data_IF_594846988912
#
_entry.id   IF_594846988912
#
_cell.length_a   1.000
_cell.length_b   1.000
_cell.length_c   1.000
_cell.angle_alpha   90.00
_cell.angle_beta   90.00
_cell.angle_gamma   90.00
#
_symmetry.space_group_name_H-M   'P 1'
#
loop_
_entity.id
_entity.type
_entity.pdbx_description
1 polymer ?
#
# COMPACT_ATOMS: atom_id res chain seq x y z
N UNK A 1 12.32 -0.58 -25.00
CA UNK A 1 12.12 -0.75 -26.36
C UNK A 1 13.59 0.47 -26.81
N UNK A 2 15.10 -0.96 -27.00
CA UNK A 2 16.50 -0.43 -27.04
C UNK A 2 16.31 0.30 -28.10
N UNK A 3 17.01 1.52 -28.08
CA UNK A 3 18.03 2.19 -29.13
C UNK A 3 19.02 1.88 -29.22
N UNK A 4 19.36 0.61 -30.30
CA UNK A 4 20.63 0.42 -30.86
C UNK A 4 21.42 1.67 -31.73
N UNK A 5 22.05 2.98 -30.94
CA UNK A 5 22.90 3.62 -31.38
C UNK A 5 24.65 3.52 -31.96
N UNK A 6 24.79 4.21 -33.15
CA UNK A 6 25.91 3.64 -33.42
C UNK A 6 27.30 4.95 -32.79
N UNK A 7 27.86 4.68 -32.34
CA UNK A 7 29.00 5.54 -32.36
C UNK A 7 29.07 7.49 -32.87
N UNK A 8 28.30 8.01 -31.78
CA UNK A 8 28.67 9.57 -32.54
C UNK A 8 27.16 9.98 -33.13
N UNK A 9 26.43 9.07 -32.97
CA UNK A 9 24.95 9.41 -33.39
C UNK A 9 23.76 9.40 -31.93
N UNK A 10 23.67 10.76 -32.46
CA UNK A 10 22.52 11.32 -30.90
C UNK A 10 20.98 11.23 -31.46
N UNK A 11 20.30 9.51 -31.74
CA UNK A 11 19.24 9.11 -32.23
C UNK A 11 18.02 9.33 -31.23
N UNK A 12 16.76 9.55 -31.75
CA UNK A 12 15.84 9.83 -31.21
C UNK A 12 14.56 8.81 -31.60
N UNK A 13 13.96 7.85 -30.74
CA UNK A 13 13.13 7.48 -31.25
C UNK A 13 11.55 7.92 -30.66
N UNK A 14 10.70 8.01 -31.43
CA UNK A 14 9.26 8.07 -31.06
C UNK A 14 8.51 6.91 -30.93
N UNK A 15 7.67 6.73 -29.76
CA UNK A 15 6.96 5.63 -30.05
C UNK A 15 5.80 5.98 -29.06
N UNK A 16 4.46 5.12 -29.81
CA UNK A 16 3.39 6.20 -29.66
C UNK A 16 3.08 5.14 -27.72
N UNK A 17 2.42 6.11 -27.11
CA UNK A 17 2.41 5.58 -25.98
C UNK A 17 1.08 3.79 -26.22
N UNK A 18 1.07 3.10 -25.30
CA UNK A 18 -0.26 2.86 -25.64
C UNK A 18 -1.34 2.90 -24.73
N UNK A 19 -2.79 2.31 -25.32
CA UNK A 19 -4.03 3.09 -24.69
C UNK A 19 -4.13 2.35 -23.09
N UNK A 20 -3.56 1.61 -22.50
CA UNK A 20 -3.11 1.58 -21.28
C UNK A 20 -2.81 2.58 -20.44
N UNK A 21 -1.24 2.83 -20.93
CA UNK A 21 -0.41 3.82 -20.30
C UNK A 21 -0.91 5.32 -20.29
N UNK A 22 -1.48 5.70 -21.42
CA UNK A 22 -2.34 7.06 -21.87
C UNK A 22 -3.52 6.83 -20.77
N UNK A 23 -4.10 6.23 -20.06
CA UNK A 23 -5.35 6.49 -19.69
C UNK A 23 -4.71 6.25 -17.85
N UNK A 24 -3.46 5.77 -17.95
CA UNK A 24 -3.04 5.38 -16.16
C UNK A 24 -1.96 6.92 -16.42
N UNK A 25 -1.80 7.54 -17.05
CA UNK A 25 -0.94 8.80 -17.42
C UNK A 25 -1.55 9.97 -16.96
N UNK A 26 -2.86 10.21 -17.52
CA UNK A 26 -4.02 11.12 -17.11
C UNK A 26 -4.57 11.17 -15.59
N UNK A 27 -4.84 9.42 -15.68
CA UNK A 27 -5.08 9.60 -14.06
C UNK A 27 -4.15 9.83 -13.15
N UNK A 28 -3.06 9.87 -12.82
CA UNK A 28 -1.91 10.24 -12.19
C UNK A 28 -2.31 11.53 -12.00
N UNK A 29 -1.61 12.52 -13.13
CA UNK A 29 -1.70 13.44 -13.87
C UNK A 29 -3.49 14.47 -12.62
N UNK A 30 -4.35 13.46 -13.13
CA UNK A 30 -5.74 14.64 -12.30
C UNK A 30 -5.66 14.28 -10.98
N UNK A 31 -5.51 13.18 -10.85
CA UNK A 31 -5.28 12.62 -9.40
C UNK A 31 -4.84 14.03 -8.89
N UNK A 32 -3.37 13.98 -9.02
CA UNK A 32 -2.59 15.31 -8.16
C UNK A 32 -2.71 16.50 -8.45
N UNK A 33 -3.81 17.10 -9.74
CA UNK A 33 -4.59 18.76 -9.93
C UNK A 33 -5.34 18.82 -8.95
N UNK A 34 -5.92 17.59 -8.54
CA UNK A 34 -7.47 17.69 -7.83
C UNK A 34 -7.78 17.31 -6.52
N UNK A 35 -6.07 17.32 -5.81
CA UNK A 35 -6.42 16.96 -4.52
C UNK A 35 -5.27 17.91 -3.99
N UNK A 36 -5.17 18.50 -2.71
CA UNK A 36 -4.55 19.05 -1.91
C UNK A 36 -3.62 17.93 -1.17
N UNK A 37 -2.62 17.59 -1.97
CA UNK A 37 -2.09 16.01 -1.49
C UNK A 37 -0.96 16.83 -0.65
N UNK A 38 -0.98 15.93 0.50
CA UNK A 38 0.24 15.91 1.75
C UNK A 38 0.75 14.64 1.95
N UNK A 39 2.21 14.61 2.30
CA UNK A 39 2.45 13.44 2.65
C UNK A 39 3.42 13.54 3.99
N UNK A 40 3.14 12.61 4.65
CA UNK A 40 3.66 12.49 6.17
C UNK A 40 4.71 11.16 6.04
N UNK A 41 5.57 11.40 6.96
CA UNK A 41 6.26 10.24 6.76
C UNK A 41 6.30 9.72 8.93
N UNK A 42 6.52 8.46 8.91
CA UNK A 42 6.49 7.59 10.50
C UNK A 42 7.55 6.91 10.09
N UNK A 43 8.08 6.03 11.53
CA UNK A 43 9.10 4.97 11.30
C UNK A 43 8.43 3.57 11.82
N UNK A 44 8.57 2.74 11.53
CA UNK A 44 8.59 2.00 12.37
C UNK A 44 9.44 0.56 12.70
N UNK A 45 9.32 0.14 13.76
CA UNK A 45 10.52 -0.82 14.37
C UNK A 45 9.46 -2.40 13.42
N UNK A 46 10.15 -3.12 13.04
CA UNK A 46 9.80 -4.05 12.04
C UNK A 46 10.10 -5.51 12.83
N UNK A 47 10.82 -5.07 14.20
CA UNK A 47 11.31 -6.16 14.84
C UNK A 47 9.98 -7.32 15.19
N UNK A 48 9.33 -6.84 16.40
CA UNK A 48 7.89 -7.63 16.49
C UNK A 48 6.99 -8.74 15.82
N UNK A 49 6.93 -7.71 14.57
CA UNK A 49 6.29 -8.67 13.43
C UNK A 49 7.12 -9.41 12.65
N UNK A 50 8.17 -9.17 12.52
CA UNK A 50 9.13 -10.48 11.60
C UNK A 50 9.45 -11.41 13.02
N UNK A 51 9.57 -11.08 14.17
CA UNK A 51 9.71 -12.17 15.56
C UNK A 51 8.74 -13.16 15.18
N UNK A 52 7.30 -12.21 15.53
CA UNK A 52 5.81 -12.58 15.08
C UNK A 52 5.66 -13.92 13.87
N UNK A 53 6.63 -13.84 12.83
CA UNK A 53 6.27 -14.09 11.54
C UNK A 53 7.12 -15.47 11.20
N UNK A 54 8.52 -15.27 12.30
CA UNK A 54 9.37 -16.15 12.39
C UNK A 54 9.03 -17.31 13.56
N UNK A 55 8.28 -17.14 14.49
CA UNK A 55 8.03 -17.86 15.08
C UNK A 55 6.36 -18.86 14.63
N UNK A 56 5.95 -18.34 13.85
CA UNK A 56 4.30 -18.64 13.19
C UNK A 56 4.30 -19.10 11.73
N UNK A 57 5.25 -18.90 11.17
CA UNK A 57 4.90 -19.34 9.83
C UNK A 57 5.19 -20.56 9.18
N UNK A 58 5.79 -21.88 10.08
CA UNK A 58 5.44 -23.06 9.52
C UNK A 58 4.57 -23.75 9.87
N UNK A 59 3.79 -23.16 11.25
CA UNK A 59 2.70 -23.48 11.43
C UNK A 59 1.42 -23.12 10.99
N UNK A 60 1.59 -21.92 10.23
CA UNK A 60 0.21 -21.20 9.76
C UNK A 60 0.24 -21.89 8.14
N UNK A 61 1.51 -21.81 7.62
CA UNK A 61 1.33 -22.41 6.27
C UNK A 61 0.86 -24.03 6.39
N UNK A 62 0.80 -25.17 7.21
CA UNK A 62 0.71 -26.00 7.44
C UNK A 62 -0.63 -26.19 7.91
N UNK A 63 -1.76 -24.95 8.67
CA UNK A 63 -3.04 -24.96 9.16
C UNK A 63 -3.43 -24.63 8.17
N UNK A 64 -2.88 -24.07 7.04
CA UNK A 64 -3.80 -22.44 6.10
C UNK A 64 -3.51 -22.96 4.54
N UNK A 65 -3.58 -24.54 4.25
CA UNK A 65 -3.01 -25.09 3.22
C UNK A 65 -2.27 -24.34 2.02
N UNK A 66 -1.32 -24.15 2.46
CA UNK A 66 0.09 -23.93 2.09
C UNK A 66 -0.23 -21.96 1.69
N UNK A 67 -1.10 -21.55 2.60
CA UNK A 67 -0.46 -20.21 2.66
C UNK A 67 0.42 -19.32 3.36
N UNK A 68 1.29 -18.82 2.82
CA UNK A 68 2.50 -18.43 3.27
C UNK A 68 1.81 -16.89 3.97
N UNK A 69 2.62 -16.99 5.89
CA UNK A 69 2.00 -15.51 6.61
C UNK A 69 2.96 -14.59 5.93
N UNK A 70 2.88 -13.63 5.28
CA UNK A 70 3.45 -12.36 4.64
C UNK A 70 3.41 -11.31 5.45
N UNK A 71 3.67 -10.12 5.15
CA UNK A 71 3.60 -8.94 6.03
C UNK A 71 2.62 -8.47 5.38
N UNK A 72 1.77 -8.49 4.56
CA UNK A 72 0.66 -7.42 3.98
C UNK A 72 -0.53 -7.62 4.76
N UNK A 73 -0.88 -9.20 5.35
CA UNK A 73 -1.87 -9.27 6.13
C UNK A 73 -1.85 -8.81 7.75
N UNK A 74 -0.78 -8.20 8.10
CA UNK A 74 -0.17 -7.63 9.40
C UNK A 74 -0.79 -5.81 8.80
N UNK A 75 -0.49 -5.48 7.89
CA UNK A 75 -0.26 -4.14 7.54
C UNK A 75 -2.13 -3.60 6.91
N UNK A 76 -2.54 -4.99 6.04
CA UNK A 76 -4.05 -4.32 6.03
C UNK A 76 -4.91 -4.39 7.04
N UNK A 77 -4.48 -5.48 8.33
CA UNK A 77 -5.71 -5.28 9.34
C UNK A 77 -5.16 -4.11 10.29
N UNK A 78 -3.95 -3.30 10.04
CA UNK A 78 -3.43 -2.76 10.85
C UNK A 78 -4.04 -1.43 10.56
N UNK A 79 -4.03 -1.33 9.15
CA UNK A 79 -5.15 -0.13 8.29
C UNK A 79 -6.34 -0.32 8.65
N UNK A 80 -7.09 -1.44 8.05
CA UNK A 80 -8.34 -2.06 8.67
C UNK A 80 -9.14 -1.04 9.80
N UNK A 81 -8.17 -1.46 11.33
CA UNK A 81 -8.29 -0.82 12.46
C UNK A 81 -8.50 0.66 12.86
N UNK A 82 -7.41 1.37 12.01
CA UNK A 82 -7.12 2.74 11.77
C UNK A 82 -8.11 3.25 11.24
N UNK A 83 -8.83 2.98 9.94
CA UNK A 83 -9.69 3.73 9.39
C UNK A 83 -11.30 3.60 10.22
N UNK A 84 -11.23 2.51 10.75
CA UNK A 84 -12.45 2.31 12.20
C UNK A 84 -11.95 3.52 12.75
N UNK A 85 -11.00 3.72 13.27
CA UNK A 85 -11.15 4.67 14.67
C UNK A 85 -10.75 6.08 13.69
N UNK A 86 -10.30 6.35 12.65
CA UNK A 86 -10.13 7.49 11.92
C UNK A 86 -11.25 7.52 10.30
N UNK A 87 -12.62 7.79 10.51
CA UNK A 87 -13.58 7.28 9.59
C UNK A 87 -13.22 8.12 8.41
N UNK A 88 -12.84 9.73 8.46
CA UNK A 88 -12.84 10.73 7.70
C UNK A 88 -11.44 9.96 6.54
N UNK A 89 -10.19 9.47 7.03
CA UNK A 89 -9.44 8.76 5.84
C UNK A 89 -10.22 7.29 5.20
N UNK A 90 -11.42 6.93 5.33
CA UNK A 90 -11.95 5.75 4.57
C UNK A 90 -13.27 6.41 4.63
N UNK A 91 -13.26 8.30 3.71
CA UNK A 91 -14.31 8.68 2.90
C UNK A 91 -13.72 9.10 1.90
N UNK A 92 -14.74 9.41 0.86
CA UNK A 92 -14.25 9.96 -0.33
C UNK A 92 -15.16 11.78 -0.63
N UNK A 93 -14.89 12.28 -1.37
CA UNK A 93 -15.57 13.87 -1.74
C UNK A 93 -16.13 14.17 -3.06
N UNK A 94 -17.78 13.60 -2.96
CA UNK A 94 -18.71 13.84 -3.62
C UNK A 94 -19.30 15.41 -3.92
N UNK A 95 -18.93 16.65 -5.16
CA UNK A 95 -18.99 17.67 -4.73
C UNK A 95 -18.78 18.24 -3.96
N UNK A 96 -19.53 18.68 -3.24
CA UNK A 96 -19.26 19.43 -1.76
C UNK A 96 -19.52 18.57 -0.37
N UNK A 97 -19.43 16.81 -0.81
CA UNK A 97 -20.13 16.23 0.75
C UNK A 97 -18.86 15.62 0.65
N UNK A 98 -18.88 15.22 2.11
CA UNK A 98 -18.19 13.81 2.61
C UNK A 98 -19.07 12.74 2.69
N UNK A 99 -18.29 11.87 1.40
CA UNK A 99 -19.61 10.65 1.85
C UNK A 99 -18.30 9.50 2.87
N UNK A 100 -18.88 9.12 4.08
CA UNK A 100 -18.46 8.51 4.32
C UNK A 100 -18.56 6.99 4.60
N UNK A 101 -17.70 5.72 4.34
CA UNK A 101 -17.87 4.48 4.20
C UNK A 101 -17.74 3.68 5.57
N UNK A 102 -18.94 2.71 5.26
CA UNK A 102 -19.48 2.03 6.58
C UNK A 102 -18.66 0.36 6.73
N UNK A 103 -17.85 0.61 5.50
CA UNK A 103 -16.81 -1.09 5.08
C UNK A 103 -15.42 -0.26 4.63
N UNK A 104 -14.60 -1.53 5.15
CA UNK A 104 -13.04 -0.82 4.34
C UNK A 104 -12.90 -2.17 3.36
N UNK A 105 -12.97 -1.85 2.31
CA UNK A 105 -12.16 -2.15 1.01
C UNK A 105 -10.95 -1.32 0.64
N UNK A 106 -9.72 -2.27 0.56
CA UNK A 106 -8.80 -2.08 0.87
C UNK A 106 -7.80 -2.32 -0.75
N UNK A 107 -7.60 -1.50 -1.66
CA UNK A 107 -6.53 -1.89 -2.66
C UNK A 107 -5.34 -2.47 -2.06
N UNK A 108 -4.78 -2.91 -2.52
CA UNK A 108 -3.34 -3.46 -2.44
C UNK A 108 -2.71 -3.25 -3.75
N UNK A 109 -1.80 -2.76 -4.38
CA UNK A 109 -1.09 -2.35 -5.47
C UNK A 109 -0.02 -3.54 -5.92
N UNK A 110 -0.03 -4.68 -6.53
CA UNK A 110 0.60 -5.27 -7.16
C UNK A 110 1.34 -5.41 -8.58
N UNK A 111 2.59 -5.73 -8.90
CA UNK A 111 3.02 -5.71 -10.20
C UNK A 111 3.41 -6.75 -10.88
N UNK A 112 2.68 -6.49 -11.99
CA UNK A 112 2.07 -7.17 -13.55
C UNK A 112 3.08 -6.74 -15.00
N UNK A 113 3.45 -7.90 -15.28
CA UNK A 113 4.43 -7.45 -17.07
C UNK A 113 3.49 -6.25 -17.63
N UNK A 114 2.04 -5.70 -17.78
CA UNK A 114 1.48 -4.92 -17.91
C UNK A 114 0.77 -3.61 -17.23
N UNK A 115 1.66 -3.64 -15.99
CA UNK A 115 2.06 -2.37 -15.10
C UNK A 115 1.42 -2.56 -13.54
N UNK A 116 1.52 -1.39 -13.20
CA UNK A 116 0.87 -1.80 -11.60
C UNK A 116 -0.80 -1.34 -11.62
N UNK A 117 -0.82 -2.46 -11.08
CA UNK A 117 -2.52 -2.59 -10.83
C UNK A 117 -3.19 -2.68 -9.54
N UNK A 118 -4.40 -2.62 -8.97
CA UNK A 118 -4.40 -2.10 -7.23
C UNK A 118 -5.71 -2.86 -7.15
N UNK A 119 -6.19 -4.10 -7.24
CA UNK A 119 -6.81 -4.93 -6.27
C UNK A 119 -7.70 -5.19 -5.60
N UNK A 120 -8.51 -5.22 -5.61
CA UNK A 120 -9.27 -4.65 -3.70
C UNK A 120 -9.50 -5.98 -2.86
N UNK A 121 -9.21 -6.17 -1.82
CA UNK A 121 -10.01 -6.54 -0.92
C UNK A 121 -10.84 -6.26 -0.24
N UNK A 122 -12.23 -7.39 -0.62
CA UNK A 122 -13.64 -6.75 0.40
C UNK A 122 -13.53 -6.53 1.65
N UNK A 123 -14.40 -5.89 2.53
CA UNK A 123 -14.86 -6.06 3.56
C UNK A 123 -13.84 -6.86 4.49
N UNK A 124 -12.34 -5.84 4.24
CA UNK A 124 -10.96 -5.87 5.15
C UNK A 124 -11.43 -6.84 6.47
N UNK A 125 -12.44 -5.74 7.09
CA UNK A 125 -13.16 -5.87 8.75
C UNK A 125 -13.18 -7.32 9.28
N UNK A 126 -13.89 -7.91 8.05
CA UNK A 126 -14.32 -9.73 8.09
C UNK A 126 -12.89 -10.71 7.89
N UNK A 127 -12.44 -9.88 7.30
CA UNK A 127 -11.04 -11.04 6.95
C UNK A 127 -10.30 -11.29 7.97
N UNK A 128 -9.53 -12.69 7.92
CA UNK A 128 -8.19 -13.26 8.39
C UNK A 128 -7.34 -12.91 8.28
N UNK A 129 -5.97 -13.17 8.89
CA UNK A 129 -4.75 -13.20 8.03
C UNK A 129 -4.63 -13.94 7.02
N UNK A 130 -5.18 -14.82 6.97
CA UNK A 130 -4.69 -16.14 6.01
C UNK A 130 -5.65 -16.00 5.10
N UNK A 131 -6.89 -15.67 5.02
CA UNK A 131 -7.72 -15.13 3.82
C UNK A 131 -7.18 -14.02 3.12
N UNK A 132 -6.68 -12.41 3.95
CA UNK A 132 -6.02 -11.45 3.33
C UNK A 132 -4.40 -12.33 2.44
N UNK A 133 -3.15 -13.02 3.21
CA UNK A 133 -2.41 -13.30 2.45
C UNK A 133 -2.92 -14.08 1.06
N UNK A 134 -3.85 -15.14 1.05
CA UNK A 134 -4.49 -15.91 0.17
C UNK A 134 -4.68 -15.54 -0.76
N UNK A 135 -5.95 -14.14 -0.85
CA UNK A 135 -6.76 -13.19 -1.83
C UNK A 135 -5.22 -12.27 -2.65
N UNK A 136 -4.41 -11.61 -1.38
CA UNK A 136 -3.42 -11.01 -2.26
C UNK A 136 -2.63 -12.12 -3.17
N UNK A 137 -2.16 -13.76 -2.62
CA UNK A 137 -1.52 -14.10 -3.61
C UNK A 137 -1.90 -14.73 -4.80
N UNK A 138 -3.46 -14.84 -4.82
CA UNK A 138 -4.68 -14.76 -5.75
C UNK A 138 -4.08 -13.60 -6.65
N UNK A 139 -4.48 -12.57 -6.45
CA UNK A 139 -4.52 -11.22 -7.13
C UNK A 139 -3.07 -11.58 -7.72
N UNK A 140 -1.79 -11.57 -7.07
CA UNK A 140 -0.75 -11.71 -7.99
C UNK A 140 -0.11 -12.81 -8.94
N UNK A 141 -0.95 -13.97 -8.57
CA UNK A 141 -1.25 -15.10 -9.94
C UNK A 141 -2.30 -14.45 -10.93
N UNK A 142 -3.33 -14.34 -10.80
CA UNK A 142 -4.09 -13.34 -11.61
C UNK A 142 -4.17 -12.40 -12.74
N UNK A 143 -2.90 -11.19 -11.55
CA UNK A 143 -2.72 -10.18 -12.40
C UNK A 143 -1.41 -10.73 -13.37
N UNK A 144 -0.36 -11.34 -13.09
CA UNK A 144 0.50 -12.35 -13.75
C UNK A 144 0.13 -12.97 -15.05
N UNK A 145 -1.28 -13.88 -15.14
CA UNK A 145 -1.84 -14.30 -16.21
C UNK A 145 -2.58 -13.66 -16.87
N UNK A 146 -2.90 -11.99 -16.74
CA UNK A 146 -3.61 -10.98 -17.18
C UNK A 146 -5.66 -11.33 -16.74
N UNK A 147 -5.64 -12.01 -15.87
CA UNK A 147 -6.54 -12.22 -15.72
C UNK A 147 -7.51 -11.67 -14.32
N UNK A 148 -6.79 -10.29 -13.95
CA UNK A 148 -7.66 -9.32 -13.29
C UNK A 148 -8.55 -8.44 -13.91
N UNK A 149 -9.83 -8.34 -13.83
CA UNK A 149 -10.69 -7.52 -14.79
C UNK A 149 -11.22 -5.96 -13.62
N UNK A 150 -12.34 -5.43 -14.36
CA UNK A 150 -12.24 -4.10 -13.50
C UNK A 150 -13.08 -4.37 -12.50
N UNK A 151 -13.66 -5.57 -12.42
CA UNK A 151 -14.67 -5.48 -11.16
C UNK A 151 -13.38 -6.18 -9.97
N UNK A 152 -12.35 -6.17 -10.18
CA UNK A 152 -11.03 -6.69 -9.29
C UNK A 152 -10.64 -5.35 -8.37
N UNK A 153 -10.72 -4.23 -9.68
CA UNK A 153 -9.92 -2.72 -9.31
C UNK A 153 -10.87 -2.09 -8.95
N UNK A 154 -12.23 -1.76 -8.93
CA UNK A 154 -13.33 -0.63 -9.07
C UNK A 154 -13.51 -0.59 -7.10
N UNK A 155 -14.04 0.23 -6.88
CA UNK A 155 -14.70 0.26 -5.48
C UNK A 155 -14.20 0.20 -4.13
N UNK A 156 -12.70 0.27 -4.12
CA UNK A 156 -11.92 0.47 -2.71
C UNK A 156 -11.98 1.68 -2.03
N UNK A 157 -12.11 1.84 -1.10
CA UNK A 157 -11.64 3.02 -0.48
C UNK A 157 -10.40 3.63 0.50
N UNK A 158 -9.51 2.41 0.34
CA UNK A 158 -8.11 3.43 0.53
C UNK A 158 -7.21 2.23 -0.02
N UNK A 159 -5.85 2.59 -0.11
CA UNK A 159 -4.82 1.92 -0.72
C UNK A 159 -3.73 1.31 -0.19
N UNK A 160 -2.87 0.62 -0.62
CA UNK A 160 -1.68 -0.07 0.21
C UNK A 160 -0.86 -0.18 -0.68
N UNK A 161 0.73 0.44 -1.00
CA UNK A 161 1.47 0.65 -1.81
C UNK A 161 2.99 -0.14 -1.27
N UNK A 162 3.72 -1.03 -1.94
CA UNK A 162 4.86 -1.35 -1.17
C UNK A 162 5.38 -1.57 -2.12
N UNK A 163 6.81 0.01 -2.39
CA UNK A 163 7.92 0.29 -2.91
C UNK A 163 8.56 -0.33 -2.53
N UNK A 164 8.66 -1.23 -1.23
CA UNK A 164 10.47 -1.66 -0.35
C UNK A 164 10.88 -2.86 -1.60
N UNK A 165 9.93 -3.49 -2.05
CA UNK A 165 9.93 -4.80 -3.42
C UNK A 165 10.75 -4.20 -4.22
N UNK A 166 11.24 -3.10 -4.48
CA UNK A 166 11.90 -2.01 -5.42
C UNK A 166 13.57 -1.56 -4.37
N UNK A 167 13.51 -1.78 -3.66
CA UNK A 167 14.45 -1.00 -2.63
C UNK A 167 14.51 0.46 -2.65
N UNK A 168 13.15 1.16 -2.43
CA UNK A 168 12.77 2.73 -2.62
C UNK A 168 12.67 2.87 -0.81
N UNK A 169 13.52 3.30 -0.16
CA UNK A 169 13.69 3.99 1.23
C UNK A 169 12.49 4.63 1.52
N UNK A 170 11.99 5.93 0.70
CA UNK A 170 10.85 6.67 0.67
C UNK A 170 10.11 7.46 -0.43
N UNK A 171 8.73 7.11 -0.60
CA UNK A 171 8.02 7.77 -1.43
C UNK A 171 6.93 8.99 -0.57
N UNK A 172 7.11 9.55 -2.00
CA UNK A 172 5.37 9.93 -2.04
C UNK A 172 4.47 9.47 -2.59
N UNK A 173 3.17 8.73 -2.39
CA UNK A 173 2.32 8.05 -2.91
C UNK A 173 1.28 8.78 -3.62
N UNK A 174 0.83 8.88 -5.02
CA UNK A 174 -0.08 9.51 -5.25
C UNK A 174 -1.57 8.93 -4.89
N UNK A 175 -2.74 9.51 -4.76
CA UNK A 175 -3.69 8.83 -4.46
C UNK A 175 -4.45 8.34 -5.71
N UNK A 176 -5.49 6.89 -5.20
CA UNK A 176 -6.02 6.53 -5.98
C UNK A 176 -7.87 7.22 -5.97
N UNK A 177 -8.07 8.34 -7.08
CA UNK A 177 -9.56 8.58 -6.56
C UNK A 177 -9.81 7.40 -7.07
N UNK A 178 -11.65 7.82 -6.68
CA UNK A 178 -12.12 8.70 -5.19
C UNK A 178 -11.57 8.70 -3.95
N UNK A 179 -10.82 7.86 -3.37
CA UNK A 179 -9.97 8.23 -2.23
C UNK A 179 -9.24 9.07 -2.35
N UNK A 180 -9.25 9.13 -0.64
CA UNK A 180 -8.61 10.45 0.25
C UNK A 180 -7.26 10.16 0.45
N UNK A 181 -7.02 9.00 0.76
CA UNK A 181 -5.88 8.40 1.42
C UNK A 181 -5.02 7.45 0.88
N UNK A 182 -3.72 7.47 1.01
CA UNK A 182 -3.09 5.97 0.43
C UNK A 182 -1.67 5.50 1.71
N UNK A 183 -0.87 4.33 1.84
CA UNK A 183 -0.30 3.98 2.33
C UNK A 183 0.74 3.47 1.52
N UNK A 184 1.98 4.19 1.66
CA UNK A 184 3.18 3.32 0.95
C UNK A 184 3.95 2.69 2.13
N UNK A 185 4.41 1.39 1.99
CA UNK A 185 5.29 0.60 2.34
C UNK A 185 6.55 0.60 1.86
N UNK A 186 7.69 0.45 2.35
CA UNK A 186 9.18 0.83 1.97
C UNK A 186 9.78 0.04 2.66
N UNK A 187 11.71 -0.39 1.98
CA UNK A 187 12.21 -1.41 2.57
C UNK A 187 12.27 -1.69 4.19
N UNK A 188 12.93 -2.62 4.47
CA UNK A 188 12.88 -2.66 5.80
C UNK A 188 14.32 -2.69 5.74
N UNK A 189 15.17 -1.88 6.45
CA UNK A 189 16.41 -1.92 6.51
C UNK A 189 16.96 -1.63 8.51
N UNK A 190 18.07 -2.37 8.50
CA UNK A 190 18.61 -2.06 9.93
C UNK A 190 19.36 -0.84 9.99
N UNK A 191 18.94 -0.18 10.93
CA UNK A 191 19.31 1.40 11.22
C UNK A 191 19.43 1.17 13.00
N UNK A 192 20.53 2.38 13.03
CA UNK A 192 21.05 2.99 14.49
C UNK A 192 19.81 3.51 14.87
N UNK A 193 19.34 3.14 15.87
CA UNK A 193 18.14 3.64 16.84
C UNK A 193 18.09 4.41 18.08
N UNK A 194 18.22 5.36 18.66
CA UNK A 194 18.13 5.61 20.14
C UNK A 194 17.14 5.38 21.19
N UNK A 195 17.13 4.01 21.86
CA UNK A 195 16.32 3.55 22.30
C UNK A 195 16.45 3.68 23.95
N UNK A 196 15.55 4.18 25.06
CA UNK A 196 16.43 4.24 26.16
C UNK A 196 18.07 4.63 26.44
N UNK A 197 17.85 5.78 25.59
CA UNK A 197 19.45 6.73 25.52
C UNK A 197 20.40 5.60 25.24
N UNK A 198 20.17 4.74 24.73
CA UNK A 198 21.37 4.14 24.36
C UNK A 198 20.75 3.23 22.23
N UNK A 199 22.51 3.49 21.47
CA UNK A 199 22.05 3.24 20.30
C UNK A 199 22.29 1.86 20.41
N UNK A 200 20.71 1.07 19.14
CA UNK A 200 20.36 -0.08 18.95
C UNK A 200 19.91 -0.14 17.68
N UNK A 201 20.49 -1.45 17.46
CA UNK A 201 20.26 -1.95 15.67
C UNK A 201 19.16 -1.81 15.48
N UNK A 202 18.03 -1.73 15.15
CA UNK A 202 16.26 -2.17 14.76
C UNK A 202 16.11 -2.04 13.02
N UNK A 203 15.28 -3.17 12.66
CA UNK A 203 14.74 -3.24 11.19
C UNK A 203 13.87 -2.51 11.14
N UNK A 204 14.15 -1.21 10.64
CA UNK A 204 12.98 -0.21 10.67
C UNK A 204 13.06 0.02 8.73
N UNK A 205 11.52 -0.02 8.66
CA UNK A 205 10.71 1.13 7.65
C UNK A 205 10.35 1.89 7.71
N UNK A 206 10.16 2.87 6.53
CA UNK A 206 9.56 4.01 6.64
C UNK A 206 8.33 3.91 5.77
N UNK A 207 7.32 4.59 6.90
CA UNK A 207 5.53 4.28 6.04
C UNK A 207 5.85 6.05 5.81
N UNK A 208 5.22 6.34 4.33
CA UNK A 208 4.41 7.30 3.66
C UNK A 208 2.69 7.30 3.73
N UNK A 209 2.22 7.81 4.38
CA UNK A 209 0.86 8.06 4.27
C UNK A 209 0.45 9.52 3.30
N UNK A 210 -0.28 9.83 2.38
CA UNK A 210 -0.34 10.94 1.45
C UNK A 210 -1.84 10.65 1.63
N UNK A 211 -2.44 11.85 1.74
CA UNK A 211 -3.96 12.29 1.62
C UNK A 211 -3.94 13.87 1.42
N UNK A 212 -5.71 14.06 0.89
CA UNK A 212 -6.03 15.17 0.98
C UNK A 212 -6.46 15.79 1.45
N UNK A 213 -5.91 16.94 1.73
CA UNK A 213 -5.76 17.97 3.38
C UNK A 213 -6.89 18.53 3.00
N UNK A 214 -8.14 18.58 2.22
CA UNK A 214 -9.14 19.44 1.64
C UNK A 214 -9.97 18.83 3.17
N UNK A 215 -9.78 17.28 3.03
CA UNK A 215 -10.92 16.61 4.27
C UNK A 215 -10.18 16.13 5.55
N UNK A 216 -8.85 16.32 5.51
CA UNK A 216 -7.83 15.14 6.41
C UNK A 216 -6.89 16.06 7.11
N UNK A 217 -6.79 16.59 8.09
CA UNK A 217 -6.20 17.40 9.16
C UNK A 217 -5.54 16.83 10.26
N UNK A 218 -4.44 17.48 10.03
CA UNK A 218 -3.11 16.80 10.73
C UNK A 218 -3.43 15.87 12.11
N UNK A 219 -4.60 15.81 12.72
CA UNK A 219 -4.57 15.20 14.07
C UNK A 219 -5.27 13.86 13.61
N UNK A 220 -5.80 13.41 12.91
CA UNK A 220 -6.52 12.04 12.18
C UNK A 220 -5.82 11.08 11.53
N UNK A 221 -4.28 11.88 11.45
CA UNK A 221 -3.10 10.92 11.13
C UNK A 221 -2.37 10.26 11.71
N UNK A 222 -2.28 10.86 13.03
CA UNK A 222 -0.94 10.60 13.94
C UNK A 222 -1.63 8.81 14.36
N UNK A 223 -0.57 7.78 13.93
CA UNK A 223 -0.46 6.43 14.49
C UNK A 223 -0.40 7.15 15.87
N UNK A 224 -1.21 5.91 16.44
CA UNK A 224 -1.13 5.99 17.97
C UNK A 224 0.35 5.57 18.30
N UNK A 225 1.21 6.61 18.77
CA UNK A 225 2.54 6.31 20.09
C UNK A 225 2.28 4.31 20.49
N UNK A 226 2.21 3.53 20.12
CA UNK A 226 1.58 2.05 20.92
C UNK A 226 0.47 1.75 19.89
N UNK A 227 0.96 1.80 18.52
CA UNK A 227 0.49 0.34 18.10
C UNK A 227 1.38 -1.00 18.19
N UNK A 228 1.53 -1.28 20.24
CA UNK A 228 1.84 -2.72 20.45
C UNK A 228 0.66 -3.12 20.17
N UNK A 229 0.69 -4.67 19.22
CA UNK A 229 -0.23 -5.86 19.23
C UNK A 229 0.41 -6.12 20.94
N UNK A 230 -0.86 -5.94 21.46
CA UNK A 230 -0.87 -6.58 22.48
C UNK A 230 -1.58 -8.02 22.70
N UNK A 231 -0.52 -8.97 22.43
CA UNK A 231 -0.72 -10.20 22.39
C UNK A 231 -2.29 -10.60 22.56
N UNK A 232 -2.74 -11.36 21.71
CA UNK A 232 -3.84 -11.75 21.82
C UNK A 232 -4.03 -12.89 23.11
N UNK A 233 -5.01 -12.79 24.24
CA UNK A 233 -5.55 -13.90 24.97
C UNK A 233 -6.43 -14.48 24.05
#
# INVERSE_FOLDING_TARGET
VAVNVAEGERVEKRVPMTRLRATIAKRLVEAQQTAAMLTTYNEVNMKPVMELRKQYKDLFEKTHNGTRLGFMSFFVKAVTEALKRFPAVNASIDGNDMVYHGYQDIGVAVSTDRGLMVPVLRDTDSMGLAEIEATIADFGKRGRDGKLGMADMQGGTFTITNGGTFGSLMSTPILNPPQTAILGMHKIQDRPMAENGQVVILPMMYLALSYDHRMIDGKEYIIPKGFQFDGAS
#
